data_IF_159610265467
#
_entry.id   IF_159610265467
#
_cell.length_a   1.000
_cell.length_b   1.000
_cell.length_c   1.000
_cell.angle_alpha   90.00
_cell.angle_beta   90.00
_cell.angle_gamma   90.00
#
_symmetry.space_group_name_H-M   'P 1'
#
loop_
_entity.id
_entity.type
_entity.pdbx_description
1 polymer ?
#
# COMPACT_ATOMS: atom_id res chain seq x y z
N UNK A 1 -6.36 4.99 -26.30
CA UNK A 1 -5.29 4.11 -27.59
C UNK A 1 -6.19 3.87 -28.52
N UNK A 2 -5.05 4.79 -29.74
CA UNK A 2 -6.60 4.62 -31.11
C UNK A 2 -6.32 2.95 -31.08
N UNK A 3 -7.22 2.31 -31.58
CA UNK A 3 -7.53 1.07 -31.95
C UNK A 3 -7.70 1.16 -33.49
N UNK A 4 -7.05 0.09 -33.52
CA UNK A 4 -6.43 -0.54 -34.86
C UNK A 4 -6.77 -1.49 -35.75
N UNK A 5 -7.47 -1.49 -37.03
CA UNK A 5 -8.63 -2.38 -37.13
C UNK A 5 -6.93 -3.21 -38.30
N UNK A 6 -7.64 -4.61 -38.75
CA UNK A 6 -7.48 -5.21 -39.38
C UNK A 6 -8.24 -5.58 -40.93
N UNK A 7 -9.89 -5.67 -40.32
CA UNK A 7 -10.59 -6.07 -41.55
C UNK A 7 -12.28 -5.17 -40.72
N UNK A 8 -12.71 -5.29 -41.66
CA UNK A 8 -14.26 -4.12 -41.34
C UNK A 8 -15.14 -4.09 -39.59
N UNK A 9 -14.60 -5.22 -39.47
CA UNK A 9 -15.62 -5.57 -37.83
C UNK A 9 -14.47 -5.18 -36.88
N UNK A 10 -13.52 -4.56 -36.81
CA UNK A 10 -12.92 -4.64 -35.84
C UNK A 10 -13.13 -2.91 -34.81
N UNK A 11 -13.90 -2.42 -35.59
CA UNK A 11 -13.72 -0.91 -35.40
C UNK A 11 -14.89 -0.88 -34.40
N UNK A 12 -14.71 0.00 -33.02
CA UNK A 12 -15.85 0.56 -32.08
C UNK A 12 -17.02 0.92 -32.64
N UNK A 13 -18.33 1.03 -31.99
CA UNK A 13 -19.05 2.13 -32.63
C UNK A 13 -19.20 3.50 -33.15
N UNK A 14 -19.37 3.55 -33.99
CA UNK A 14 -19.53 5.11 -34.99
C UNK A 14 -18.17 5.15 -35.44
N UNK A 15 -17.56 4.16 -35.83
CA UNK A 15 -16.11 4.12 -36.29
C UNK A 15 -16.16 3.06 -37.25
N UNK A 16 -15.26 3.28 -38.59
CA UNK A 16 -15.36 2.22 -39.76
C UNK A 16 -13.93 2.31 -40.21
N UNK A 17 -13.43 0.79 -40.28
CA UNK A 17 -12.12 0.43 -40.98
C UNK A 17 -11.66 1.30 -42.60
N UNK A 18 -10.76 2.44 -42.82
CA UNK A 18 -10.67 2.89 -43.88
C UNK A 18 -9.99 1.50 -45.27
N UNK A 19 -10.57 1.84 -46.26
CA UNK A 19 -10.50 0.49 -47.03
C UNK A 19 -8.65 0.48 -47.37
N UNK A 20 -8.74 -0.25 -48.22
CA UNK A 20 -7.36 -0.73 -49.09
C UNK A 20 -6.31 -1.08 -47.73
N UNK A 21 -5.64 -2.06 -47.66
CA UNK A 21 -5.03 -2.61 -46.56
C UNK A 21 -3.23 -2.29 -47.75
N UNK A 22 -2.72 -1.11 -47.08
CA UNK A 22 -1.25 -0.82 -47.79
C UNK A 22 -0.31 -1.43 -46.40
N UNK A 23 -0.90 -1.81 -44.93
CA UNK A 23 0.09 -2.02 -44.14
C UNK A 23 -0.75 -3.47 -43.09
N UNK A 24 -0.40 -4.07 -42.33
CA UNK A 24 -0.70 -5.31 -41.74
C UNK A 24 -1.61 -4.73 -40.62
N UNK A 25 -2.31 -3.25 -40.44
CA UNK A 25 -3.05 -2.94 -39.63
C UNK A 25 -3.64 -0.87 -39.84
N UNK A 26 -4.50 -0.98 -39.61
CA UNK A 26 -4.54 0.77 -39.93
C UNK A 26 -5.17 1.21 -38.52
N UNK A 27 -5.39 2.58 -38.29
CA UNK A 27 -6.49 3.25 -37.33
C UNK A 27 -8.06 3.45 -38.15
N UNK A 28 -8.73 2.97 -36.82
CA UNK A 28 -10.43 3.51 -37.61
C UNK A 28 -10.31 4.93 -38.09
N UNK A 29 -12.00 5.22 -38.56
CA UNK A 29 -12.15 6.49 -39.33
C UNK A 29 -13.50 6.53 -38.70
N UNK A 30 -13.46 7.94 -37.95
CA UNK A 30 -15.25 8.31 -37.25
C UNK A 30 -16.03 8.52 -38.40
N UNK A 31 -17.07 8.12 -38.25
CA UNK A 31 -18.03 8.40 -38.86
C UNK A 31 -18.89 9.96 -38.60
N UNK A 32 -19.08 10.69 -39.83
CA UNK A 32 -19.28 11.99 -39.52
C UNK A 32 -20.59 12.58 -39.55
N UNK A 33 -21.41 11.08 -39.58
CA UNK A 33 -23.09 11.47 -39.30
C UNK A 33 -23.25 11.39 -37.77
N UNK A 34 -23.83 12.57 -36.96
CA UNK A 34 -23.96 12.50 -35.42
C UNK A 34 -25.46 11.72 -35.31
N UNK A 35 -24.76 10.58 -33.84
CA UNK A 35 -25.63 9.31 -34.17
C UNK A 35 -25.81 7.86 -34.58
N UNK A 36 -24.48 7.70 -35.72
CA UNK A 36 -24.40 6.57 -36.26
C UNK A 36 -23.37 5.59 -35.53
N UNK A 37 -23.99 4.26 -35.45
CA UNK A 37 -23.24 3.33 -35.47
C UNK A 37 -22.40 2.74 -36.38
N UNK A 38 -23.12 2.50 -37.59
CA UNK A 38 -22.13 2.16 -38.46
C UNK A 38 -22.43 2.48 -39.86
N UNK A 39 -21.17 3.15 -40.62
CA UNK A 39 -20.90 4.10 -41.50
C UNK A 39 -20.14 3.23 -42.67
N UNK A 40 -20.31 3.47 -43.84
CA UNK A 40 -19.39 2.67 -44.80
C UNK A 40 -18.03 3.18 -45.12
N UNK A 41 -17.18 2.96 -45.44
CA UNK A 41 -15.27 2.91 -45.66
C UNK A 41 -15.30 3.78 -47.01
N UNK A 42 -15.97 3.93 -47.80
CA UNK A 42 -16.18 4.33 -49.14
C UNK A 42 -17.18 6.41 -48.60
N UNK A 43 -17.83 6.07 -47.73
CA UNK A 43 -18.50 7.47 -47.42
C UNK A 43 -19.05 7.22 -45.57
N UNK A 44 -17.91 8.35 -45.16
CA UNK A 44 -18.31 8.23 -43.56
C UNK A 44 -19.01 9.70 -43.26
N UNK A 45 -19.50 10.10 -44.48
CA UNK A 45 -21.19 10.50 -44.42
C UNK A 45 -22.71 9.81 -44.33
N UNK A 46 -22.30 8.37 -44.46
CA UNK A 46 -23.36 7.80 -44.65
C UNK A 46 -23.47 6.56 -44.33
N UNK A 47 -24.87 6.68 -43.29
CA UNK A 47 -24.70 5.97 -41.78
C UNK A 47 -25.64 4.75 -42.19
N UNK A 48 -25.97 3.86 -42.45
CA UNK A 48 -26.29 2.44 -42.75
C UNK A 48 -27.18 1.64 -41.18
N UNK A 49 -26.20 2.33 -39.70
CA UNK A 49 -27.08 1.79 -38.69
C UNK A 49 -26.74 2.97 -37.79
N UNK A 50 -27.68 3.06 -36.78
CA UNK A 50 -28.19 4.09 -35.95
C UNK A 50 -27.76 3.61 -34.55
N UNK A 51 -26.67 4.46 -33.44
CA UNK A 51 -26.85 3.88 -32.19
C UNK A 51 -28.52 4.46 -31.34
N UNK A 52 -28.48 3.45 -30.24
CA UNK A 52 -29.51 3.02 -29.25
C UNK A 52 -30.55 4.58 -29.35
N UNK A 53 -31.27 4.87 -29.13
CA UNK A 53 -31.73 6.38 -28.98
C UNK A 53 -32.12 6.81 -30.91
N UNK A 54 -31.67 6.08 -31.59
CA UNK A 54 -32.05 7.30 -33.28
C UNK A 54 -32.49 6.23 -34.05
N UNK A 55 -32.71 6.60 -34.80
CA UNK A 55 -33.69 5.68 -35.98
C UNK A 55 -32.85 6.22 -37.45
N UNK A 56 -32.99 5.35 -38.42
CA UNK A 56 -32.38 5.97 -39.76
C UNK A 56 -32.83 6.47 -40.79
N UNK A 57 -33.00 7.59 -40.96
CA UNK A 57 -33.68 8.30 -41.51
C UNK A 57 -32.75 8.75 -43.33
N UNK A 58 -33.16 7.62 -44.25
CA UNK A 58 -32.37 8.20 -45.21
C UNK A 58 -30.71 7.75 -44.91
N UNK A 59 -29.96 8.48 -45.12
CA UNK A 59 -28.56 8.29 -44.46
C UNK A 59 -27.98 9.29 -43.11
N UNK A 60 -29.16 9.33 -42.51
CA UNK A 60 -28.97 10.27 -41.04
C UNK A 60 -29.68 9.56 -40.12
N UNK A 61 -29.39 9.45 -38.88
CA UNK A 61 -29.49 9.34 -37.85
C UNK A 61 -30.69 10.39 -36.94
N UNK A 62 -32.02 10.27 -37.06
CA UNK A 62 -32.69 11.18 -36.04
C UNK A 62 -32.76 10.50 -34.95
N UNK A 63 -32.77 11.52 -33.76
CA UNK A 63 -33.23 11.04 -32.30
C UNK A 63 -34.80 10.84 -32.05
N UNK A 64 -34.74 9.83 -31.31
CA UNK A 64 -36.11 9.49 -30.45
C UNK A 64 -36.46 10.58 -30.27
N UNK A 65 -38.14 10.48 -29.58
CA UNK A 65 -38.43 11.32 -28.55
C UNK A 65 -37.50 10.83 -26.89
N UNK A 66 -37.84 12.21 -25.86
CA UNK A 66 -37.28 11.81 -24.56
C UNK A 66 -37.33 11.01 -24.26
N UNK A 67 -36.72 9.88 -23.35
CA UNK A 67 -37.05 8.74 -22.74
C UNK A 67 -37.23 7.86 -23.49
N UNK A 68 -37.27 7.52 -24.98
CA UNK A 68 -37.59 6.28 -25.71
C UNK A 68 -36.24 5.90 -26.16
N UNK A 69 -36.05 4.94 -25.76
CA UNK A 69 -34.69 3.54 -26.30
C UNK A 69 -34.49 2.84 -27.92
N UNK A 70 -36.00 2.81 -27.78
CA UNK A 70 -36.46 2.37 -29.68
C UNK A 70 -37.87 3.19 -30.04
N UNK A 71 -37.97 3.76 -31.30
CA UNK A 71 -38.61 4.03 -31.95
C UNK A 71 -38.85 4.13 -33.29
N UNK A 72 -39.88 4.20 -33.80
CA UNK A 72 -40.38 4.13 -35.65
C UNK A 72 -40.45 5.19 -35.83
N UNK A 73 -40.52 6.32 -35.81
CA UNK A 73 -40.34 7.68 -35.84
C UNK A 73 -39.84 8.33 -34.72
N UNK A 74 -39.56 9.65 -35.15
CA UNK A 74 -38.85 10.87 -34.01
C UNK A 74 -40.15 11.23 -32.80
N UNK A 75 -41.22 11.10 -32.86
CA UNK A 75 -42.58 10.67 -32.39
C UNK A 75 -43.08 9.58 -31.98
N UNK A 76 -42.84 8.44 -32.43
CA UNK A 76 -43.54 7.14 -32.41
C UNK A 76 -42.75 6.52 -31.53
N UNK A 77 -42.77 6.14 -30.00
CA UNK A 77 -41.89 5.25 -29.11
C UNK A 77 -42.17 3.89 -29.40
N UNK A 78 -41.52 2.73 -29.66
CA UNK A 78 -41.69 0.92 -29.11
C UNK A 78 -41.19 0.95 -27.96
N UNK A 79 -40.32 1.15 -27.41
CA UNK A 79 -39.83 1.07 -25.84
C UNK A 79 -38.61 2.22 -25.43
N UNK A 80 -39.60 1.82 -24.17
CA UNK A 80 -38.52 3.30 -23.48
C UNK A 80 -37.36 2.71 -22.76
N UNK A 81 -36.79 3.79 -22.28
CA UNK A 81 -35.68 3.55 -21.38
C UNK A 81 -36.10 3.26 -20.06
N UNK A 82 -35.02 2.81 -18.99
CA UNK A 82 -35.00 2.85 -17.79
C UNK A 82 -35.63 3.97 -17.09
N UNK A 83 -36.59 4.16 -16.35
CA UNK A 83 -37.41 5.14 -15.73
C UNK A 83 -38.51 5.96 -16.05
N UNK A 84 -38.88 5.23 -17.17
CA UNK A 84 -39.83 5.45 -17.96
C UNK A 84 -41.01 4.33 -19.09
N UNK A 85 -42.27 4.92 -18.80
CA UNK A 85 -43.04 3.53 -19.55
C UNK A 85 -43.73 3.99 -20.50
N UNK A 86 -44.03 2.91 -21.54
CA UNK A 86 -44.59 3.63 -22.45
C UNK A 86 -46.61 3.74 -22.42
N UNK A 87 -46.83 4.69 -22.70
CA UNK A 87 -48.11 5.30 -22.82
C UNK A 87 -48.22 6.39 -24.15
N UNK A 88 -49.56 5.68 -24.51
CA UNK A 88 -49.96 6.41 -26.22
C UNK A 88 -48.91 6.80 -27.12
N UNK A 89 -47.97 5.90 -27.35
CA UNK A 89 -46.65 5.73 -28.37
C UNK A 89 -46.15 6.83 -27.41
N UNK A 90 -45.81 7.51 -26.83
CA UNK A 90 -44.82 7.79 -25.66
C UNK A 90 -44.46 7.73 -24.87
N UNK A 91 -43.34 8.25 -24.73
CA UNK A 91 -42.44 7.89 -22.66
C UNK A 91 -43.20 8.68 -21.67
N UNK A 92 -43.31 8.26 -20.81
CA UNK A 92 -43.78 9.44 -19.12
C UNK A 92 -42.70 8.44 -18.60
N UNK A 93 -42.41 9.50 -17.64
CA UNK A 93 -41.43 9.11 -16.11
C UNK A 93 -42.01 8.43 -14.95
N UNK A 94 -41.57 7.75 -14.76
CA UNK A 94 -42.14 6.76 -13.60
C UNK A 94 -41.45 7.40 -12.09
N UNK A 95 -41.98 7.63 -11.00
CA UNK A 95 -41.36 8.17 -9.95
C UNK A 95 -40.19 8.21 -9.56
N UNK A 96 -39.35 9.33 -8.94
CA UNK A 96 -38.26 8.73 -8.74
C UNK A 96 -37.48 7.86 -7.95
N UNK A 97 -36.22 7.65 -8.34
CA UNK A 97 -35.88 6.10 -8.06
C UNK A 97 -36.52 4.87 -8.79
N UNK A 98 -37.47 5.30 -9.40
CA UNK A 98 -37.85 3.72 -9.97
C UNK A 98 -36.96 3.72 -11.39
N UNK A 99 -36.97 1.98 -11.76
CA UNK A 99 -36.79 1.79 -12.95
C UNK A 99 -37.77 1.28 -14.04
N UNK A 100 -38.72 0.43 -13.57
CA UNK A 100 -39.76 0.11 -14.48
C UNK A 100 -41.25 0.44 -13.51
N UNK A 101 -41.83 1.01 -14.15
CA UNK A 101 -43.39 1.32 -13.31
C UNK A 101 -44.55 0.63 -14.69
N UNK A 102 -45.49 0.69 -13.72
CA UNK A 102 -47.19 0.13 -14.11
C UNK A 102 -48.12 1.68 -14.62
N UNK A 103 -47.42 2.23 -13.66
CA UNK A 103 -48.20 4.05 -13.70
C UNK A 103 -47.17 4.86 -13.27
N UNK A 104 -47.23 6.14 -13.15
CA UNK A 104 -46.52 6.91 -12.61
C UNK A 104 -46.12 6.99 -11.53
N UNK A 105 -46.73 6.90 -10.41
CA UNK A 105 -46.62 6.27 -9.42
C UNK A 105 -46.40 4.72 -8.69
N UNK A 106 -46.79 3.97 -9.80
CA UNK A 106 -46.90 2.60 -9.48
C UNK A 106 -45.53 1.99 -9.83
N UNK A 107 -44.21 2.27 -9.25
CA UNK A 107 -43.29 1.67 -9.04
C UNK A 107 -43.14 -0.32 -9.52
N UNK A 108 -42.70 -0.87 -9.84
CA UNK A 108 -42.25 -2.23 -9.84
C UNK A 108 -41.09 -2.53 -9.86
N UNK A 109 -39.95 -2.35 -10.13
CA UNK A 109 -38.67 -2.54 -9.82
C UNK A 109 -37.72 -0.91 -9.66
N UNK A 110 -36.99 -0.55 -8.76
CA UNK A 110 -36.19 0.60 -8.33
C UNK A 110 -34.80 0.14 -8.93
N UNK A 111 -34.07 1.18 -9.00
CA UNK A 111 -32.89 1.68 -9.87
C UNK A 111 -32.20 0.95 -8.37
N UNK A 112 -30.39 0.82 -8.87
CA UNK A 112 -29.39 0.47 -7.72
C UNK A 112 -29.45 1.37 -6.80
N UNK A 113 -29.44 1.65 -5.48
CA UNK A 113 -29.33 2.19 -4.43
C UNK A 113 -30.47 2.56 -3.72
N UNK A 114 -31.72 1.97 -3.99
CA UNK A 114 -33.03 2.11 -3.99
C UNK A 114 -33.69 0.59 -3.79
N UNK A 115 -34.83 0.54 -2.60
CA UNK A 115 -35.18 -0.52 -1.87
C UNK A 115 -36.86 -0.27 -2.72
N UNK A 116 -37.81 -1.43 -2.73
CA UNK A 116 -39.12 -1.44 -3.07
C UNK A 116 -39.65 -1.00 -1.77
N UNK A 117 -40.65 0.27 -1.44
CA UNK A 117 -41.13 0.22 -0.49
C UNK A 117 -42.49 0.30 -0.82
N UNK A 118 -43.59 -0.46 -0.15
CA UNK A 118 -44.75 -0.47 -1.40
C UNK A 118 -45.41 -0.52 -2.38
N UNK A 119 -45.14 0.79 -3.09
CA UNK A 119 -44.86 0.79 -4.65
C UNK A 119 -44.30 2.36 -5.29
N UNK A 120 -43.47 2.33 -3.75
CA UNK A 120 -42.41 3.82 -4.79
C UNK A 120 -40.83 3.05 -3.87
N UNK A 121 -40.05 4.11 -4.78
CA UNK A 121 -38.55 3.01 -4.31
C UNK A 121 -38.20 4.31 -3.21
N UNK A 122 -37.68 3.73 -1.89
CA UNK A 122 -36.66 4.09 -0.70
C UNK A 122 -35.19 4.25 -1.31
N UNK A 123 -34.61 5.12 -1.06
CA UNK A 123 -33.12 5.59 -1.18
C UNK A 123 -32.52 4.83 0.09
N UNK A 124 -31.36 3.80 0.05
CA UNK A 124 -30.66 3.42 0.62
C UNK A 124 -29.75 4.77 1.04
N UNK A 125 -28.65 4.53 2.29
CA UNK A 125 -27.80 5.04 2.67
C UNK A 125 -26.71 5.63 1.36
N UNK A 126 -26.19 6.66 1.71
CA UNK A 126 -25.42 7.55 0.76
C UNK A 126 -24.56 6.37 -0.05
N UNK A 127 -24.15 6.21 -0.81
CA UNK A 127 -22.57 5.63 -1.74
C UNK A 127 -23.36 4.01 -1.41
N UNK A 128 -24.38 3.34 -1.37
CA UNK A 128 -24.88 2.58 -1.67
C UNK A 128 -25.11 1.67 -2.75
N UNK A 129 -24.99 0.60 -3.17
CA UNK A 129 -25.61 0.09 -4.60
C UNK A 129 -26.82 -0.57 -3.81
N UNK A 130 -26.90 -1.44 -2.63
CA UNK A 130 -27.82 -2.83 -2.13
C UNK A 130 -27.68 -2.44 -0.79
N UNK A 131 -28.80 -2.23 -0.41
CA UNK A 131 -29.04 -2.44 1.49
C UNK A 131 -30.33 -2.89 1.63
N UNK A 132 -30.45 -3.43 3.03
CA UNK A 132 -31.70 -4.02 3.58
C UNK A 132 -32.88 -3.38 3.48
N UNK A 133 -34.32 -3.90 3.81
CA UNK A 133 -35.59 -4.06 3.79
C UNK A 133 -35.70 -2.15 3.94
N UNK A 134 -34.80 -1.72 5.24
CA UNK A 134 -35.41 -0.27 5.96
C UNK A 134 -34.85 0.46 5.46
N UNK A 135 -33.82 0.84 4.35
CA UNK A 135 -32.39 1.20 4.03
C UNK A 135 -31.70 1.91 4.59
N UNK A 136 -31.26 1.31 6.02
CA UNK A 136 -30.37 1.49 6.84
C UNK A 136 -29.24 0.86 6.59
N UNK A 137 -28.80 -0.10 6.35
CA UNK A 137 -27.80 -1.30 6.34
C UNK A 137 -27.72 -1.55 4.69
N UNK A 138 -26.23 -1.07 4.77
CA UNK A 138 -25.61 -1.21 3.46
C UNK A 138 -25.27 -2.56 3.33
N UNK A 139 -25.42 -3.62 2.18
CA UNK A 139 -25.02 -4.79 1.84
C UNK A 139 -23.67 -4.89 0.30
N UNK A 140 -23.70 -3.87 -0.14
CA UNK A 140 -22.92 -3.67 -1.39
C UNK A 140 -22.59 -2.09 -1.23
N UNK A 141 -21.48 -1.46 -1.56
CA UNK A 141 -21.18 -0.50 -1.73
C UNK A 141 -21.34 0.03 -3.49
N UNK A 142 -21.43 1.31 -3.88
CA UNK A 142 -20.64 1.68 -5.36
C UNK A 142 -19.18 1.59 -5.50
N UNK A 143 -18.86 1.07 -6.62
CA UNK A 143 -17.69 1.36 -6.61
C UNK A 143 -16.60 2.12 -6.07
N UNK A 144 -15.16 1.77 -5.74
CA UNK A 144 -14.17 2.74 -4.84
C UNK A 144 -14.68 2.50 -3.69
N UNK A 145 -16.08 2.19 -2.51
CA UNK A 145 -16.57 2.31 -1.40
C UNK A 145 -16.35 1.14 -0.57
N UNK A 146 -16.49 1.15 0.21
CA UNK A 146 -15.97 -0.38 1.15
C UNK A 146 -17.11 -0.11 2.64
N UNK A 147 -17.24 -1.41 2.71
CA UNK A 147 -18.68 -1.25 4.04
C UNK A 147 -17.94 -1.29 5.25
N UNK A 148 -18.25 -0.03 5.87
CA UNK A 148 -17.75 -0.07 7.46
C UNK A 148 -18.86 0.05 8.09
N UNK A 149 -19.65 -0.78 9.40
CA UNK A 149 -20.42 -0.64 10.23
C UNK A 149 -21.64 -0.67 9.24
N UNK A 150 -21.96 -1.11 8.41
CA UNK A 150 -23.23 -1.05 7.52
C UNK A 150 -23.43 0.12 6.56
N UNK A 151 -22.39 0.32 6.66
CA UNK A 151 -22.39 1.90 5.51
C UNK A 151 -21.29 1.79 4.65
N UNK A 152 -21.07 2.89 3.72
CA UNK A 152 -20.27 2.65 2.51
C UNK A 152 -19.11 4.23 2.97
N UNK A 153 -17.74 3.70 3.09
CA UNK A 153 -17.09 4.81 3.16
C UNK A 153 -16.15 4.63 2.30
N UNK A 154 -15.08 5.90 1.72
CA UNK A 154 -14.36 5.84 0.59
C UNK A 154 -12.67 5.36 1.27
N UNK A 155 -12.67 5.05 2.27
CA UNK A 155 -11.04 4.51 3.09
C UNK A 155 -11.93 2.98 3.48
N UNK A 156 -11.04 2.43 2.76
CA UNK A 156 -10.70 1.13 2.99
C UNK A 156 -10.68 1.07 4.82
N UNK A 157 -9.63 1.35 4.81
CA UNK A 157 -8.95 1.19 6.10
C UNK A 157 -8.50 3.40 6.66
N UNK A 158 -8.73 2.50 8.38
CA UNK A 158 -7.84 3.93 9.13
C UNK A 158 -7.72 3.48 10.29
N UNK A 159 -7.66 4.37 11.63
CA UNK A 159 -6.86 3.65 12.91
C UNK A 159 -7.97 2.80 13.58
N UNK A 160 -9.46 2.79 13.40
CA UNK A 160 -10.14 1.95 13.79
C UNK A 160 -10.48 0.68 13.01
N UNK A 161 -9.81 0.68 11.63
CA UNK A 161 -10.15 -0.51 10.91
C UNK A 161 -9.14 -0.74 10.13
N UNK A 162 -7.86 -0.96 11.32
CA UNK A 162 -6.85 -1.53 10.26
C UNK A 162 -6.79 -2.76 9.32
N UNK A 163 -6.04 -2.95 8.36
CA UNK A 163 -6.01 -3.20 7.41
C UNK A 163 -5.32 -5.26 7.54
N UNK A 164 -5.55 -5.89 6.69
CA UNK A 164 -5.17 -7.13 7.32
C UNK A 164 -4.11 -7.54 6.58
N UNK A 165 -3.10 -8.76 7.77
CA UNK A 165 -1.87 -8.90 7.42
C UNK A 165 -1.51 -8.92 6.28
N UNK A 166 0.17 -8.66 6.20
CA UNK A 166 0.61 -8.38 4.82
C UNK A 166 0.64 -7.04 3.91
N UNK A 167 -0.68 -6.04 4.79
CA UNK A 167 -1.01 -5.25 4.07
C UNK A 167 -0.69 -3.57 4.74
N UNK A 168 -0.53 -2.55 4.56
CA UNK A 168 -0.23 -1.22 4.98
C UNK A 168 -1.71 -0.46 4.16
N UNK A 169 -2.28 0.59 5.29
CA UNK A 169 -3.08 1.59 5.02
C UNK A 169 -2.64 2.99 4.04
N UNK A 170 -2.14 3.09 2.66
CA UNK A 170 -2.23 3.90 1.86
C UNK A 170 -3.15 4.88 2.26
N UNK A 171 -2.32 6.27 2.87
CA UNK A 171 -3.08 7.61 2.62
C UNK A 171 -2.87 8.74 1.71
N UNK A 172 -4.17 8.30 0.99
CA UNK A 172 -4.41 8.85 -0.49
C UNK A 172 -5.86 10.21 -0.09
N UNK A 173 -5.79 11.23 -0.95
CA UNK A 173 -6.47 12.13 -0.95
C UNK A 173 -7.81 11.52 -1.48
N UNK A 174 -7.77 10.73 -2.38
CA UNK A 174 -9.14 9.89 -3.13
C UNK A 174 -10.11 8.90 -2.01
N UNK A 175 -9.05 8.90 -0.87
CA UNK A 175 -9.76 7.05 -0.38
C UNK A 175 -8.56 6.51 -0.22
N UNK A 176 -8.98 6.39 1.33
CA UNK A 176 -7.26 5.14 2.11
C UNK A 176 -7.63 3.83 1.29
N UNK A 177 -6.37 3.11 0.88
CA UNK A 177 -6.47 1.68 0.56
C UNK A 177 -5.28 0.61 1.42
N UNK A 178 -6.08 -0.15 1.20
CA UNK A 178 -4.71 -1.20 1.52
C UNK A 178 -4.33 -1.79 0.51
N UNK A 179 -2.81 -1.57 0.84
CA UNK A 179 -1.72 -2.21 -0.55
C UNK A 179 -1.25 -3.17 0.38
N UNK A 180 -0.63 -3.53 -0.24
CA UNK A 180 0.64 -4.78 0.11
C UNK A 180 1.61 -4.60 0.35
N UNK A 181 2.56 -5.21 1.64
CA UNK A 181 3.72 -5.14 1.76
C UNK A 181 4.60 -6.02 1.15
N UNK A 182 5.85 -5.57 0.32
CA UNK A 182 7.07 -5.78 -0.23
C UNK A 182 7.32 -7.60 -0.03
N UNK A 183 7.29 -8.43 -0.88
CA UNK A 183 7.14 -9.66 -0.72
C UNK A 183 8.50 -10.40 0.54
N UNK A 184 9.09 -9.65 1.45
CA UNK A 184 9.61 -10.00 2.46
C UNK A 184 9.25 -9.65 3.66
N UNK A 185 8.77 -8.31 3.35
CA UNK A 185 7.92 -8.19 4.80
C UNK A 185 6.86 -8.68 5.56
N UNK A 186 6.52 -8.87 6.60
CA UNK A 186 5.50 -9.86 7.37
C UNK A 186 4.55 -8.74 7.29
N UNK A 187 4.96 -7.42 8.19
CA UNK A 187 4.15 -5.96 8.42
C UNK A 187 4.79 -5.26 8.10
N UNK A 188 4.23 -3.83 7.41
CA UNK A 188 5.14 -2.76 7.09
C UNK A 188 4.17 -1.66 6.80
N UNK A 189 4.54 -0.40 7.38
CA UNK A 189 4.55 0.59 7.11
C UNK A 189 4.22 1.36 5.95
N UNK A 190 5.19 1.08 4.91
CA UNK A 190 4.81 1.33 3.37
C UNK A 190 5.03 0.09 2.30
N UNK A 191 5.04 0.83 1.13
CA UNK A 191 4.93 -0.43 0.29
C UNK A 191 6.94 -1.21 0.54
N UNK A 192 7.86 -0.35 0.46
CA UNK A 192 8.88 -0.72 0.50
C UNK A 192 9.57 -0.97 2.48
N UNK A 193 8.96 -0.36 3.07
CA UNK A 193 9.51 -0.58 4.83
C UNK A 193 8.42 -1.11 5.46
N UNK A 194 9.49 -2.46 5.62
CA UNK A 194 9.34 -3.53 7.01
C UNK A 194 9.10 -3.21 7.89
N UNK A 195 8.02 -3.04 9.26
CA UNK A 195 7.97 -3.11 10.41
C UNK A 195 8.60 -4.37 11.26
N UNK A 196 8.58 -5.99 10.59
CA UNK A 196 8.56 -6.92 11.09
C UNK A 196 9.16 -7.44 9.39
N UNK A 197 9.83 -9.05 9.48
CA UNK A 197 10.42 -9.56 8.01
C UNK A 197 9.87 -10.60 8.82
N UNK A 198 9.60 -11.94 7.37
CA UNK A 198 9.42 -12.66 7.30
C UNK A 198 10.54 -13.52 8.13
N UNK A 199 9.92 -14.92 8.01
CA UNK A 199 10.90 -15.71 9.14
C UNK A 199 12.04 -15.75 8.84
N UNK A 200 12.38 -15.85 7.21
CA UNK A 200 13.60 -16.40 6.27
C UNK A 200 14.47 -15.20 6.17
N UNK A 201 14.01 -14.03 6.47
CA UNK A 201 14.83 -12.83 6.32
C UNK A 201 15.06 -11.91 7.51
N UNK A 202 16.17 -11.17 7.90
CA UNK A 202 16.21 -10.10 8.70
C UNK A 202 16.09 -8.91 8.68
N UNK A 203 16.21 -7.83 9.40
CA UNK A 203 15.84 -6.06 9.28
C UNK A 203 17.15 -5.66 9.17
N UNK A 204 17.45 -4.92 7.86
CA UNK A 204 17.91 -3.72 7.93
C UNK A 204 17.87 -2.43 8.38
N UNK A 205 18.67 -1.44 8.71
CA UNK A 205 18.85 -0.47 9.74
C UNK A 205 18.25 0.59 8.73
N UNK A 206 17.51 0.22 6.91
CA UNK A 206 16.85 1.46 6.68
C UNK A 206 15.56 0.68 6.07
N UNK A 207 14.83 -0.21 7.38
CA UNK A 207 13.52 -1.38 7.18
C UNK A 207 13.42 -1.67 5.72
N UNK A 208 14.40 -2.18 5.08
CA UNK A 208 13.94 -3.31 4.17
C UNK A 208 14.68 -4.64 4.55
N UNK A 209 14.17 -5.62 4.43
CA UNK A 209 14.40 -7.10 4.35
C UNK A 209 15.24 -7.58 3.83
N UNK A 210 16.57 -8.13 3.92
CA UNK A 210 17.67 -9.18 3.45
C UNK A 210 17.06 -10.58 3.84
N UNK A 211 17.33 -11.83 3.03
CA UNK A 211 17.09 -13.08 2.93
C UNK A 211 19.12 -13.31 3.79
N UNK A 212 18.23 -14.64 5.11
CA UNK A 212 19.38 -14.27 6.02
C UNK A 212 20.48 -15.11 5.67
N UNK A 213 21.75 -14.93 6.42
CA UNK A 213 22.70 -15.61 5.42
C UNK A 213 22.79 -17.39 6.57
N UNK A 214 23.14 -18.17 6.30
CA UNK A 214 23.85 -19.31 7.11
C UNK A 214 25.19 -19.26 6.87
N UNK A 215 25.44 -19.59 8.21
CA UNK A 215 27.02 -19.58 8.55
C UNK A 215 27.97 -18.23 8.72
N UNK A 216 27.15 -17.66 9.04
CA UNK A 216 28.22 -16.31 9.25
C UNK A 216 29.40 -16.77 10.21
N UNK A 217 30.20 -16.48 9.91
CA UNK A 217 31.47 -16.32 11.06
C UNK A 217 31.81 -15.17 11.73
N UNK A 218 32.09 -15.33 13.38
CA UNK A 218 32.58 -14.28 14.00
C UNK A 218 33.15 -12.80 13.43
N UNK A 219 32.79 -11.47 13.14
CA UNK A 219 33.24 -10.58 12.52
C UNK A 219 32.97 -10.92 11.02
N UNK A 220 31.85 -11.33 10.81
CA UNK A 220 30.98 -11.77 9.10
C UNK A 220 29.62 -11.01 10.07
N UNK A 221 29.61 -10.15 8.56
CA UNK A 221 27.54 -9.69 8.73
C UNK A 221 27.47 -10.58 7.50
N UNK A 222 25.63 -10.28 6.79
CA UNK A 222 25.84 -10.47 5.94
C UNK A 222 24.63 -9.55 4.63
N UNK A 223 25.58 -8.92 3.76
CA UNK A 223 25.30 -7.62 2.99
C UNK A 223 24.64 -8.62 2.04
N UNK A 224 23.36 -8.46 1.30
CA UNK A 224 22.89 -8.91 -0.29
C UNK A 224 23.10 -10.42 -0.13
N UNK A 225 22.09 -10.98 1.40
CA UNK A 225 22.39 -12.09 1.30
C UNK A 225 23.72 -12.97 1.02
N UNK A 226 24.97 -12.31 1.10
CA UNK A 226 26.75 -12.84 0.93
C UNK A 226 26.91 -12.42 2.41
N UNK A 227 27.84 -13.51 3.10
CA UNK A 227 28.86 -13.14 3.70
C UNK A 227 29.48 -12.63 3.54
N UNK A 228 29.68 -10.97 4.21
CA UNK A 228 31.11 -10.00 4.34
C UNK A 228 31.80 -9.98 5.62
N UNK A 229 32.86 -9.33 5.66
CA UNK A 229 33.30 -8.91 7.04
C UNK A 229 32.90 -7.74 7.52
N UNK A 230 32.54 -7.42 8.46
CA UNK A 230 32.26 -6.39 9.03
C UNK A 230 33.08 -4.98 8.95
N UNK A 231 32.03 -3.94 8.72
CA UNK A 231 32.49 -2.96 8.40
C UNK A 231 32.89 -2.61 7.18
N UNK A 232 32.02 -3.67 6.38
CA UNK A 232 32.17 -3.38 4.89
C UNK A 232 31.54 -2.49 4.26
N UNK A 233 31.54 -1.83 3.29
CA UNK A 233 30.53 -0.57 2.51
C UNK A 233 29.76 -1.41 2.40
N UNK A 234 28.62 -1.06 2.93
CA UNK A 234 27.09 -1.51 2.44
C UNK A 234 26.24 -2.48 3.50
N UNK A 235 27.10 -2.97 4.36
CA UNK A 235 26.86 -3.01 5.44
C UNK A 235 25.40 -2.89 6.34
N UNK A 236 24.50 -3.67 6.12
CA UNK A 236 23.01 -3.20 6.68
C UNK A 236 22.64 -4.10 7.68
N UNK A 237 22.86 -5.19 8.32
CA UNK A 237 22.50 -5.97 8.69
C UNK A 237 23.72 -6.00 9.84
N UNK A 238 23.36 -6.46 11.04
CA UNK A 238 24.12 -6.68 13.02
C UNK A 238 25.45 -7.39 12.23
N UNK A 239 26.35 -7.24 12.59
CA UNK A 239 27.80 -7.98 12.75
C UNK A 239 27.78 -9.51 13.74
N UNK A 240 28.11 -10.55 13.18
CA UNK A 240 28.11 -11.51 14.31
C UNK A 240 29.12 -11.67 15.21
N UNK A 241 28.99 -11.09 16.64
CA UNK A 241 29.46 -10.35 17.24
C UNK A 241 29.40 -11.41 18.77
N UNK A 242 28.59 -12.69 18.25
CA UNK A 242 28.14 -13.25 19.24
C UNK A 242 26.84 -12.72 19.81
N UNK A 243 26.07 -13.66 20.69
CA UNK A 243 24.93 -13.97 20.96
C UNK A 243 23.90 -12.80 22.00
N UNK A 244 24.71 -11.87 22.28
CA UNK A 244 24.50 -10.80 23.10
C UNK A 244 25.04 -10.08 22.72
N UNK A 245 25.43 -9.33 21.56
CA UNK A 245 26.40 -8.47 20.92
C UNK A 245 24.93 -8.16 20.08
N UNK A 246 24.11 -6.91 19.57
CA UNK A 246 22.59 -6.32 19.10
C UNK A 246 23.63 -5.01 18.20
N UNK A 247 23.08 -5.09 16.43
CA UNK A 247 22.71 -3.77 16.38
C UNK A 247 24.37 -3.14 16.13
N UNK A 248 25.76 -4.49 16.14
CA UNK A 248 27.07 -3.95 15.80
C UNK A 248 27.51 -3.63 14.46
N UNK A 249 28.16 -2.32 14.18
CA UNK A 249 28.94 -2.38 12.78
C UNK A 249 29.96 -3.19 12.87
N UNK A 250 30.82 -3.11 13.83
CA UNK A 250 31.68 -4.22 13.32
C UNK A 250 31.88 -4.26 15.32
N UNK A 251 32.90 -5.78 15.55
CA UNK A 251 33.19 -6.33 16.97
C UNK A 251 34.16 -5.69 16.79
N UNK A 252 34.90 -5.83 18.36
CA UNK A 252 36.10 -5.37 18.75
C UNK A 252 37.18 -6.77 18.65
N UNK A 253 38.28 -6.33 17.60
CA UNK A 253 38.86 -7.18 17.17
C UNK A 253 39.81 -7.85 18.02
N UNK A 254 40.28 -8.97 18.40
CA UNK A 254 41.05 -9.12 19.70
C UNK A 254 42.37 -8.51 19.08
N UNK A 255 43.03 -7.99 20.10
CA UNK A 255 44.32 -7.87 19.94
C UNK A 255 45.19 -9.35 19.69
N UNK A 256 46.02 -8.82 18.62
CA UNK A 256 46.61 -9.89 18.14
C UNK A 256 48.19 -9.80 19.36
N UNK A 257 48.39 -10.63 20.17
CA UNK A 257 49.09 -10.95 21.21
C UNK A 257 50.64 -10.65 20.75
N UNK A 258 51.49 -10.14 20.86
CA UNK A 258 52.71 -9.77 20.92
C UNK A 258 53.78 -10.77 22.00
N UNK A 259 55.24 -10.60 21.06
CA UNK A 259 55.17 -12.15 20.00
C UNK A 259 55.58 -13.45 20.82
N UNK A 260 54.98 -14.60 20.06
CA UNK A 260 55.43 -15.44 20.92
C UNK A 260 57.05 -15.88 21.17
N UNK A 261 57.36 -16.89 22.00
CA UNK A 261 59.13 -17.06 22.13
C UNK A 261 59.92 -17.76 21.17
N UNK A 262 58.97 -18.91 20.33
CA UNK A 262 59.76 -19.29 19.61
C UNK A 262 60.04 -19.19 18.20
N UNK A 263 58.78 -18.28 18.16
CA UNK A 263 58.51 -17.77 16.59
C UNK A 263 58.10 -18.26 15.66
N UNK A 264 57.18 -18.82 16.05
CA UNK A 264 55.95 -19.43 15.15
C UNK A 264 55.32 -19.04 14.20
N UNK A 265 54.82 -19.48 12.80
CA UNK A 265 54.53 -18.88 11.91
C UNK A 265 52.93 -18.59 11.85
N UNK A 266 52.20 -18.72 12.86
CA UNK A 266 50.94 -18.41 13.11
C UNK A 266 51.03 -17.59 14.51
N UNK A 267 51.12 -16.68 14.43
CA UNK A 267 51.25 -15.24 16.02
C UNK A 267 50.15 -15.70 16.82
N UNK A 268 49.21 -16.57 16.21
CA UNK A 268 48.04 -16.83 17.52
C UNK A 268 48.58 -18.45 18.44
N UNK A 269 48.80 -18.69 17.83
CA UNK A 269 49.64 -19.94 18.17
C UNK A 269 51.24 -20.17 19.31
N UNK A 270 51.19 -20.93 19.93
CA UNK A 270 51.72 -21.88 20.63
C UNK A 270 52.97 -23.05 20.16
N UNK A 271 53.96 -22.87 19.56
CA UNK A 271 54.52 -24.22 18.52
C UNK A 271 55.72 -24.37 19.60
N UNK A 272 56.61 -25.81 19.30
CA UNK A 272 57.40 -26.54 19.81
C UNK A 272 58.79 -25.90 19.18
N UNK A 273 60.23 -25.70 19.21
CA UNK A 273 61.22 -25.60 18.96
C UNK A 273 61.31 -26.44 17.79
N UNK A 274 61.65 -25.90 16.89
CA UNK A 274 61.92 -26.51 15.58
C UNK A 274 61.16 -27.14 14.09
N UNK A 275 58.98 -26.98 15.43
CA UNK A 275 58.02 -27.04 14.61
C UNK A 275 57.60 -25.83 14.41
N UNK A 276 57.63 -24.76 13.74
CA UNK A 276 57.01 -23.44 13.67
C UNK A 276 55.85 -23.40 12.61
N UNK A 277 55.73 -24.60 12.43
CA UNK A 277 54.17 -24.16 11.37
C UNK A 277 53.15 -25.79 12.06
N UNK A 278 53.20 -26.20 13.41
CA UNK A 278 52.66 -26.69 14.10
C UNK A 278 52.04 -25.88 15.09
N UNK A 279 50.33 -25.39 14.91
CA UNK A 279 49.84 -24.78 16.22
C UNK A 279 49.41 -26.16 17.45
N UNK A 280 50.01 -25.83 18.76
CA UNK A 280 49.50 -26.45 19.99
C UNK A 280 48.45 -26.22 20.79
N UNK A 281 48.64 -24.97 20.87
CA UNK A 281 47.81 -24.32 21.66
C UNK A 281 47.28 -22.51 21.55
N UNK A 282 46.71 -22.15 22.05
CA UNK A 282 46.68 -20.10 21.55
C UNK A 282 47.41 -19.89 22.48
N UNK A 283 47.66 -18.63 21.95
CA UNK A 283 48.56 -17.94 23.35
C UNK A 283 47.15 -17.26 24.08
N UNK A 284 46.56 -16.68 23.39
CA UNK A 284 45.16 -16.16 23.88
C UNK A 284 44.13 -17.04 24.05
N UNK A 285 44.25 -17.76 25.68
CA UNK A 285 42.56 -18.80 25.63
C UNK A 285 41.68 -17.95 26.09
N UNK A 286 41.86 -16.79 26.70
CA UNK A 286 40.85 -16.08 26.92
C UNK A 286 39.84 -15.34 25.19
N UNK A 287 40.12 -14.81 24.24
CA UNK A 287 40.25 -14.94 23.57
C UNK A 287 40.01 -15.51 22.20
N UNK A 288 40.79 -16.60 21.85
CA UNK A 288 40.94 -17.58 21.06
C UNK A 288 40.50 -18.83 21.37
N UNK A 289 39.76 -19.82 20.74
CA UNK A 289 39.76 -21.10 20.95
C UNK A 289 40.37 -21.79 20.21
N UNK A 290 41.21 -22.78 20.44
CA UNK A 290 42.22 -23.72 19.41
C UNK A 290 41.04 -24.87 18.71
N UNK A 291 40.89 -25.20 17.49
CA UNK A 291 40.07 -26.24 17.04
C UNK A 291 40.96 -26.54 15.43
N UNK A 292 41.19 -27.68 15.41
CA UNK A 292 42.13 -28.45 14.27
C UNK A 292 43.31 -27.86 14.28
N UNK A 293 44.33 -27.31 15.15
CA UNK A 293 45.39 -27.17 14.53
C UNK A 293 45.57 -25.79 14.07
N UNK A 294 44.87 -24.98 14.70
CA UNK A 294 44.64 -23.43 14.41
C UNK A 294 43.71 -22.57 15.74
N UNK A 295 44.01 -21.31 16.12
CA UNK A 295 43.16 -20.49 16.89
C UNK A 295 42.41 -19.81 16.15
N UNK A 296 40.98 -20.21 16.56
CA UNK A 296 39.83 -19.37 15.83
C UNK A 296 39.40 -18.60 17.09
N UNK A 297 39.09 -16.80 16.37
CA UNK A 297 38.63 -15.79 17.28
C UNK A 297 37.69 -16.47 18.14
N UNK A 298 37.22 -16.28 19.40
CA UNK A 298 35.87 -16.63 20.09
C UNK A 298 35.08 -15.28 19.77
N UNK A 299 33.93 -15.50 19.78
CA UNK A 299 32.72 -14.51 19.48
C UNK A 299 33.21 -13.70 20.56
N UNK A 300 33.27 -12.30 20.32
CA UNK A 300 32.97 -11.28 20.81
C UNK A 300 31.67 -11.31 22.40
N UNK A 301 31.55 -10.36 23.17
CA UNK A 301 29.99 -9.86 24.02
C UNK A 301 29.61 -8.42 23.54
N UNK A 302 30.37 -8.01 23.13
CA UNK A 302 30.38 -6.63 22.72
C UNK A 302 30.48 -6.19 21.23
N UNK A 303 30.08 -4.97 21.23
CA UNK A 303 30.16 -3.84 19.59
C UNK A 303 31.65 -3.54 19.77
N UNK A 304 32.33 -3.24 18.84
CA UNK A 304 33.30 -2.05 19.01
C UNK A 304 32.75 -0.75 18.01
N UNK A 305 32.12 -0.98 17.18
CA UNK A 305 31.16 0.38 16.42
C UNK A 305 29.62 0.20 16.08
N UNK A 306 28.75 0.69 16.28
CA UNK A 306 27.49 0.59 15.93
C UNK A 306 26.76 0.83 15.02
N UNK A 307 26.10 -0.03 14.37
CA UNK A 307 25.13 -0.05 13.01
C UNK A 307 24.76 1.97 12.78
N UNK A 308 24.30 2.62 11.99
CA UNK A 308 24.03 3.80 11.52
C UNK A 308 22.50 3.78 12.72
N UNK A 309 22.41 4.80 13.11
CA UNK A 309 21.58 5.35 14.17
C UNK A 309 21.43 4.44 15.18
N UNK A 310 22.18 4.46 15.75
CA UNK A 310 22.57 3.73 17.31
C UNK A 310 23.87 4.56 17.50
N UNK A 311 23.77 4.01 18.88
CA UNK A 311 24.71 5.39 19.89
C UNK A 311 25.73 4.12 20.55
N UNK A 312 27.37 3.99 20.68
CA UNK A 312 27.66 2.92 21.35
C UNK A 312 28.09 3.63 22.60
N UNK A 313 27.41 2.48 23.94
CA UNK A 313 27.62 3.38 25.64
C UNK A 313 27.75 1.81 25.96
N UNK A 314 28.89 2.07 26.78
CA UNK A 314 29.33 0.75 27.41
C UNK A 314 29.24 -0.55 26.47
N UNK A 315 29.91 -0.41 25.15
CA UNK A 315 29.94 -1.18 24.24
C UNK A 315 28.82 -1.90 23.74
N UNK A 316 27.60 -1.46 23.93
CA UNK A 316 26.74 -2.04 23.75
C UNK A 316 25.51 -0.60 22.30
N UNK A 317 25.22 -1.69 21.46
CA UNK A 317 23.88 -0.44 20.65
C UNK A 317 22.71 -0.66 20.81
N UNK A 318 22.34 -0.26 22.18
CA UNK A 318 20.85 -0.86 22.55
C UNK A 318 19.80 0.65 22.49
N UNK A 319 20.60 1.54 22.33
CA UNK A 319 20.00 3.23 22.25
C UNK A 319 20.53 3.70 21.17
N UNK A 320 19.09 4.59 20.60
CA UNK A 320 19.18 5.35 19.15
C UNK A 320 19.79 6.52 19.15
N UNK A 321 20.49 7.20 18.45
CA UNK A 321 20.92 8.31 17.70
C UNK A 321 19.45 9.52 18.03
N UNK A 322 20.12 10.12 18.17
CA UNK A 322 19.24 11.62 18.05
C UNK A 322 18.68 11.66 16.67
N UNK A 323 17.55 11.81 16.10
CA UNK A 323 17.01 12.16 15.00
C UNK A 323 16.24 10.18 14.51
N UNK A 324 16.70 9.35 15.50
CA UNK A 324 16.05 8.17 14.65
C UNK A 324 15.00 7.98 16.18
N UNK A 325 14.01 7.19 15.73
CA UNK A 325 13.01 6.36 16.84
C UNK A 325 12.94 4.99 16.37
N UNK A 326 12.76 4.48 17.82
CA UNK A 326 12.95 3.28 17.93
C UNK A 326 11.74 2.59 17.44
N UNK A 327 11.46 1.63 16.53
CA UNK A 327 10.61 0.72 16.59
C UNK A 327 10.99 -1.10 16.60
N UNK A 328 9.78 -1.54 17.51
CA UNK A 328 10.80 -2.64 17.83
C UNK A 328 12.22 -2.81 18.84
N UNK A 329 12.85 -3.66 18.08
CA UNK A 329 14.74 -3.36 18.63
C UNK A 329 15.06 -2.39 17.28
N UNK A 330 14.86 -1.80 16.85
CA UNK A 330 15.54 -1.16 15.45
C UNK A 330 15.12 0.24 15.78
N UNK A 331 16.61 1.20 15.35
CA UNK A 331 15.98 2.56 15.18
C UNK A 331 16.38 3.24 14.08
N UNK A 332 15.04 3.64 13.41
CA UNK A 332 14.88 4.42 12.50
C UNK A 332 14.82 6.13 11.98
N UNK A 333 15.44 6.84 11.31
CA UNK A 333 15.38 7.85 11.02
C UNK A 333 13.92 8.67 10.75
N UNK A 334 13.17 9.32 11.25
CA UNK A 334 12.06 9.84 11.23
C UNK A 334 11.95 10.53 9.73
N UNK A 335 12.74 11.37 9.67
CA UNK A 335 13.09 12.28 8.26
C UNK A 335 12.90 11.72 6.94
N UNK A 336 12.35 10.67 7.02
CA UNK A 336 12.01 9.80 5.49
C UNK A 336 10.72 10.69 5.20
N UNK A 337 10.43 11.65 4.03
CA UNK A 337 9.20 12.10 3.79
C UNK A 337 7.92 11.22 3.58
N UNK A 338 8.59 10.09 2.96
CA UNK A 338 7.40 9.27 3.03
C UNK A 338 6.72 8.83 4.24
N UNK A 339 7.23 8.90 5.68
CA UNK A 339 6.47 8.13 6.82
C UNK A 339 5.86 9.59 7.40
N UNK A 340 5.54 10.42 7.26
CA UNK A 340 4.93 12.27 7.45
C UNK A 340 3.39 11.82 8.28
N UNK A 341 2.99 10.41 7.91
CA UNK A 341 1.76 10.20 8.58
C UNK A 341 1.69 8.60 9.73
N UNK A 342 2.94 8.71 10.38
CA UNK A 342 3.32 7.56 11.47
C UNK A 342 2.48 8.76 12.49
N UNK A 343 1.23 8.12 13.07
CA UNK A 343 0.98 8.06 14.57
C UNK A 343 2.11 7.52 15.34
N UNK A 344 3.20 8.17 15.40
CA UNK A 344 3.94 7.85 16.78
C UNK A 344 3.40 7.48 17.70
N UNK A 345 3.56 6.76 18.91
CA UNK A 345 2.92 6.28 20.47
C UNK A 345 3.55 7.37 20.99
N UNK A 346 5.37 8.17 20.24
CA UNK A 346 5.48 9.32 20.91
C UNK A 346 4.70 10.45 21.11
N UNK A 347 4.20 10.57 20.04
CA UNK A 347 2.99 12.09 19.89
C UNK A 347 1.86 11.92 21.19
N UNK A 348 1.38 10.78 21.34
CA UNK A 348 -0.01 10.38 22.60
C UNK A 348 0.94 10.97 23.77
N UNK A 349 1.60 10.38 24.04
CA UNK A 349 2.52 10.73 25.47
C UNK A 349 2.62 12.39 25.54
N UNK A 350 3.32 13.08 24.99
CA UNK A 350 3.70 14.30 24.59
C UNK A 350 2.55 15.06 24.56
N UNK A 351 1.01 14.83 23.81
CA UNK A 351 -0.06 15.62 23.70
C UNK A 351 -0.73 15.40 25.19
N UNK A 352 -0.78 14.45 25.98
CA UNK A 352 -1.34 13.67 27.54
C UNK A 352 -0.85 14.95 28.31
N UNK A 353 0.60 14.88 27.91
CA UNK A 353 1.23 15.76 29.18
C UNK A 353 1.26 17.39 28.84
N UNK A 354 0.63 17.66 27.91
CA UNK A 354 0.85 19.14 27.28
C UNK A 354 -0.65 19.68 27.87
N UNK A 355 -1.91 18.64 27.34
CA UNK A 355 -3.10 18.68 27.66
C UNK A 355 -3.35 18.96 29.21
N UNK A 356 -2.43 17.76 30.25
CA UNK A 356 -2.59 17.85 31.47
C UNK A 356 -1.76 19.33 32.06
N UNK A 357 -0.65 19.87 31.40
CA UNK A 357 -0.44 21.22 32.12
C UNK A 357 -1.12 22.11 31.59
N UNK A 358 -1.72 22.26 30.31
CA UNK A 358 -3.15 23.34 30.22
C UNK A 358 -3.92 23.12 31.03
N UNK A 359 -4.65 22.25 31.54
CA UNK A 359 -5.49 21.81 31.86
C UNK A 359 -5.34 21.92 34.03
N UNK A 360 -4.09 21.93 33.99
CA UNK A 360 -3.50 22.38 35.46
C UNK A 360 -3.14 23.71 36.00
N UNK A 361 -3.17 23.79 34.86
CA UNK A 361 -2.71 25.41 34.59
C UNK A 361 -4.39 26.72 34.73
N UNK A 362 -4.92 26.37 34.05
CA UNK A 362 -6.10 26.65 33.99
C UNK A 362 -7.15 26.49 35.48
N UNK A 363 -6.77 25.36 35.79
CA UNK A 363 -7.93 24.78 36.97
C UNK A 363 -7.52 25.65 38.08
N UNK A 364 -6.03 25.61 38.21
CA UNK A 364 -4.86 26.76 39.78
C UNK A 364 -5.30 27.82 39.45
N UNK A 365 -5.39 28.52 38.13
CA UNK A 365 -6.02 30.01 38.14
C UNK A 365 -6.83 30.25 38.58
N UNK A 366 -8.26 29.65 37.84
CA UNK A 366 -9.14 29.24 38.34
C UNK A 366 -9.53 29.72 40.16
N UNK A 367 -9.06 28.41 40.84
CA UNK A 367 -9.15 28.70 41.99
C UNK A 367 -8.51 29.56 43.16
N UNK A 368 -7.55 30.32 42.53
CA UNK A 368 -6.94 31.37 43.01
C UNK A 368 -7.35 32.43 42.71
N UNK A 369 -8.12 32.81 41.67
CA UNK A 369 -9.23 33.94 41.17
C UNK A 369 -10.52 33.54 42.41
N UNK A 370 -10.84 32.58 42.62
CA UNK A 370 -11.76 32.65 43.59
C UNK A 370 -11.49 32.81 45.23
N UNK A 371 -10.61 32.02 45.55
CA UNK A 371 -9.66 32.36 46.56
C UNK A 371 -9.67 33.72 47.26
N UNK A 372 -9.33 34.37 46.18
CA UNK A 372 -8.62 35.62 46.25
C UNK A 372 -10.10 36.75 46.26
N UNK A 373 -11.18 36.28 45.48
CA UNK A 373 -12.18 37.12 45.54
C UNK A 373 -13.61 36.44 47.02
N UNK A 374 -13.18 36.07 47.61
CA UNK A 374 -14.05 35.48 48.49
C UNK A 374 -12.77 35.85 50.23
N UNK A 375 -11.81 36.69 49.78
CA UNK A 375 -10.96 37.29 50.40
C UNK A 375 -11.19 38.99 50.62
N UNK A 376 -12.25 39.28 50.07
CA UNK A 376 -12.78 41.02 49.62
C UNK A 376 -13.99 41.10 49.67
#
# INVERSE_FOLDING_TARGET
MPETCKTGADCPDGFVCPGELTSMSQDCAKCTVAGCKTCTAAAIGTCTACLPRFILDGSACSACSAGCGTCTSGTVCTNCDDGFMLKDSACTACSPGCKTCTAAETCTACNDGFIMDSSACKACSANCKTCNNDGSTCTACNDNFFIKGGKCDKDECDSATPCTAGKFCSILASGNICTDCESKCESCTSATKCSTCKASNEMNTDQTCTGTCAGLKVNEACISSTASTCGSAGQQTACSCGTTAKNCLTCPIPPVPTPDANNCDDKLCTCDTGSTGTCKACVDTTNYAFDTDKCVAKAPTTCGTCLPGYVLKENKCDECASGYSKVGEFCFNDVDPSSANKLSGGAVAGIVIAVLVVVGAVGGGLAYYFIKRARK
#
